data_IF_919825446067
#
_entry.id   IF_919825446067
#
_cell.length_a   1.000
_cell.length_b   1.000
_cell.length_c   1.000
_cell.angle_alpha   90.00
_cell.angle_beta   90.00
_cell.angle_gamma   90.00
#
_symmetry.space_group_name_H-M   'P 1'
#
loop_
_entity.id
_entity.type
_entity.pdbx_description
1 polymer ?
#
# COMPACT_ATOMS: atom_id res chain seq x y z
N UNK A 1 4.81 5.88 10.16
CA UNK A 1 5.53 4.90 10.39
C UNK A 1 6.68 4.85 11.08
N UNK A 2 6.64 3.86 12.01
CA UNK A 2 7.56 3.79 12.99
C UNK A 2 7.98 2.41 12.89
N UNK A 3 9.46 2.13 13.04
CA UNK A 3 10.29 0.48 12.48
C UNK A 3 9.64 0.09 13.59
N UNK A 4 9.58 0.16 15.17
CA UNK A 4 9.58 -0.63 16.12
C UNK A 4 7.77 -1.11 16.06
N UNK A 5 6.98 -0.68 15.11
CA UNK A 5 5.33 -1.14 14.68
C UNK A 5 6.13 -2.43 13.93
N UNK A 6 6.54 -2.71 13.30
CA UNK A 6 6.99 -4.09 12.31
C UNK A 6 8.40 -4.78 13.39
N UNK A 7 8.49 -4.24 14.59
CA UNK A 7 9.69 -5.29 15.18
C UNK A 7 11.24 -4.42 15.25
N UNK A 8 11.56 -3.25 14.91
CA UNK A 8 12.73 -3.28 14.24
C UNK A 8 12.73 -1.74 14.88
N UNK A 9 12.42 -1.81 16.71
CA UNK A 9 12.77 -0.29 16.94
C UNK A 9 14.13 0.86 17.01
N UNK A 10 15.14 -0.06 16.66
CA UNK A 10 16.26 0.56 15.97
C UNK A 10 16.42 1.28 14.67
N UNK A 11 15.65 0.58 14.08
CA UNK A 11 15.34 1.37 13.16
C UNK A 11 15.13 2.81 12.42
N UNK A 12 15.66 3.21 11.49
CA UNK A 12 15.23 4.62 11.08
C UNK A 12 14.58 4.65 9.98
N UNK A 13 12.97 4.84 10.63
CA UNK A 13 11.81 5.32 9.60
C UNK A 13 11.74 3.69 8.54
N UNK A 14 11.93 3.79 7.24
CA UNK A 14 11.51 2.52 6.48
C UNK A 14 13.23 2.11 5.96
N UNK A 15 14.09 3.01 6.22
CA UNK A 15 15.49 2.68 5.44
C UNK A 15 16.35 1.76 6.21
N UNK A 16 16.75 0.93 5.62
CA UNK A 16 17.02 -0.07 4.74
C UNK A 16 16.06 -1.41 5.09
N UNK A 17 14.98 -1.11 5.19
CA UNK A 17 14.16 -2.11 5.28
C UNK A 17 14.04 -2.90 3.87
N UNK A 18 14.40 -3.92 3.72
CA UNK A 18 14.59 -4.53 2.09
C UNK A 18 13.99 -5.84 2.13
N UNK A 19 13.04 -6.57 3.12
CA UNK A 19 12.10 -7.64 3.23
C UNK A 19 10.58 -6.64 3.58
N UNK A 20 9.58 -7.39 3.17
CA UNK A 20 7.99 -6.80 3.59
C UNK A 20 7.75 -7.60 5.18
N UNK A 21 6.72 -7.00 5.75
CA UNK A 21 6.71 -7.51 6.91
C UNK A 21 5.90 -8.79 6.57
N UNK A 22 6.38 -9.98 7.23
CA UNK A 22 6.38 -11.60 6.87
C UNK A 22 5.32 -12.19 7.91
N UNK A 23 4.64 -11.81 8.94
CA UNK A 23 4.21 -11.93 10.05
C UNK A 23 2.40 -10.74 9.94
N UNK A 24 1.53 -11.44 9.20
CA UNK A 24 0.04 -11.45 8.74
C UNK A 24 -0.39 -11.91 9.67
N UNK A 25 -0.27 -12.24 11.14
CA UNK A 25 -0.96 -12.69 12.52
C UNK A 25 -1.86 -11.83 12.45
N UNK A 26 -1.29 -10.60 12.75
CA UNK A 26 -1.81 -9.20 13.13
C UNK A 26 -1.95 -8.11 12.33
N UNK A 27 -3.13 -7.48 12.29
CA UNK A 27 -2.99 -6.58 11.98
C UNK A 27 -1.33 -5.45 12.24
N UNK A 28 -0.69 -4.55 11.05
CA UNK A 28 -0.03 -3.71 11.72
C UNK A 28 -0.62 -2.46 11.63
N UNK A 29 -0.09 -1.62 12.72
CA UNK A 29 -1.10 -0.49 13.13
C UNK A 29 0.14 0.89 12.93
N UNK A 30 0.20 1.30 11.52
CA UNK A 30 1.17 2.30 11.29
C UNK A 30 0.49 3.45 11.42
N UNK A 31 0.02 3.74 12.76
CA UNK A 31 -0.73 5.17 13.30
C UNK A 31 -1.55 6.28 11.59
N UNK A 32 -2.36 4.62 11.10
CA UNK A 32 -3.00 5.43 10.06
C UNK A 32 -4.69 6.03 10.53
N UNK A 33 -5.04 7.25 9.87
CA UNK A 33 -6.33 7.58 10.41
C UNK A 33 -7.08 6.89 9.93
N UNK A 34 -7.74 5.62 10.48
CA UNK A 34 -8.58 4.02 10.45
C UNK A 34 -10.13 5.37 10.10
N UNK A 35 -10.06 6.31 11.13
CA UNK A 35 -11.59 6.60 10.89
C UNK A 35 -11.92 7.06 9.33
N UNK A 36 -11.02 7.74 8.47
CA UNK A 36 -11.08 7.70 7.10
C UNK A 36 -11.30 6.90 6.32
N UNK A 37 -10.83 5.98 6.32
CA UNK A 37 -11.14 4.68 5.96
C UNK A 37 -12.21 3.97 6.17
N UNK A 38 -13.05 4.35 7.38
CA UNK A 38 -14.44 3.88 7.30
C UNK A 38 -15.08 4.66 7.18
N UNK A 39 -15.09 6.23 6.77
CA UNK A 39 -15.90 6.80 6.06
C UNK A 39 -15.80 6.38 4.34
N UNK A 40 -15.02 6.53 4.20
CA UNK A 40 -14.65 5.97 2.25
C UNK A 40 -15.33 4.82 1.97
N UNK A 41 -15.27 3.82 3.14
CA UNK A 41 -15.84 2.22 2.96
C UNK A 41 -17.89 2.89 3.33
N UNK A 42 -17.65 3.50 4.49
CA UNK A 42 -19.46 3.52 4.44
C UNK A 42 -20.15 4.37 3.38
N UNK A 43 -19.52 5.47 2.69
CA UNK A 43 -19.52 6.20 2.19
C UNK A 43 -20.30 5.87 0.50
N UNK A 44 -19.17 4.95 -0.13
CA UNK A 44 -19.41 4.09 -1.10
C UNK A 44 -20.16 2.59 -1.14
N UNK A 45 -19.99 2.26 0.02
CA UNK A 45 -21.31 1.01 0.08
C UNK A 45 -22.19 2.10 0.05
N UNK A 46 -22.83 3.52 0.46
CA UNK A 46 -24.15 3.61 0.34
C UNK A 46 -24.37 4.70 -0.78
N UNK A 47 -23.91 4.29 -1.81
CA UNK A 47 -24.02 5.41 -2.93
C UNK A 47 -24.53 4.38 -4.15
N UNK A 48 -26.20 4.93 -4.00
CA UNK A 48 -26.77 3.73 -4.45
C UNK A 48 -27.03 4.25 -6.38
N UNK A 49 -26.79 5.41 -6.57
CA UNK A 49 -26.56 5.84 -8.02
C UNK A 49 -25.88 5.92 -9.04
N UNK A 50 -24.24 5.88 -8.46
CA UNK A 50 -23.50 6.00 -9.15
C UNK A 50 -22.71 4.55 -8.38
N UNK A 51 -22.71 3.40 -8.68
CA UNK A 51 -22.00 2.28 -8.41
C UNK A 51 -20.42 2.47 -7.77
N UNK A 52 -20.14 2.61 -6.84
CA UNK A 52 -18.74 2.78 -6.69
C UNK A 52 -18.15 1.48 -5.75
N UNK A 53 -17.15 0.77 -6.59
CA UNK A 53 -16.09 -0.58 -5.78
C UNK A 53 -15.08 0.32 -5.23
N UNK A 54 -15.11 0.04 -3.94
CA UNK A 54 -13.48 0.29 -2.94
C UNK A 54 -12.47 -0.75 -3.67
N UNK A 55 -11.56 -0.29 -4.24
CA UNK A 55 -10.39 -1.21 -4.16
C UNK A 55 -9.73 -0.76 -2.54
N UNK A 56 -9.59 -2.17 -1.77
CA UNK A 56 -9.12 -2.02 -0.76
C UNK A 56 -7.40 -2.37 -0.75
N UNK A 57 -6.55 -1.79 -0.69
CA UNK A 57 -4.95 -1.38 -0.58
C UNK A 57 -4.60 -1.06 0.80
N UNK A 58 -5.19 -0.70 1.63
CA UNK A 58 -4.27 0.03 2.88
C UNK A 58 -3.54 -1.58 3.61
N UNK A 59 -4.11 -2.79 3.93
CA UNK A 59 -3.76 -3.08 4.59
C UNK A 59 -2.26 -3.78 4.26
N UNK A 60 -2.56 -4.39 2.94
CA UNK A 60 -1.74 -4.90 1.78
C UNK A 60 -0.76 -4.18 1.83
N UNK A 61 -0.63 -3.06 1.84
CA UNK A 61 0.73 -1.73 1.27
C UNK A 61 1.31 -1.44 3.27
N UNK A 62 0.34 -1.53 3.68
CA UNK A 62 0.76 -1.51 5.08
C UNK A 62 1.98 -2.32 5.30
N UNK A 63 1.97 -3.63 5.06
CA UNK A 63 3.08 -4.94 4.88
C UNK A 63 4.18 -4.71 4.37
N UNK A 64 4.37 -3.78 3.25
CA UNK A 64 5.69 -3.26 2.58
C UNK A 64 6.26 -2.34 2.71
N UNK A 65 6.74 -2.41 4.17
CA UNK A 65 8.02 -1.09 4.45
C UNK A 65 9.03 -1.52 3.50
N UNK A 66 8.96 -2.24 2.59
CA UNK A 66 10.29 -2.38 2.09
C UNK A 66 10.53 -1.54 0.43
N UNK A 67 9.16 -1.17 0.01
CA UNK A 67 8.96 -0.88 -1.04
C UNK A 67 8.96 1.08 -1.30
N UNK A 68 9.29 1.27 -0.53
CA UNK A 68 9.70 2.81 -0.27
C UNK A 68 10.28 3.68 -0.85
N UNK A 69 10.72 4.67 -1.42
CA UNK A 69 11.70 5.12 -2.45
C UNK A 69 12.86 5.65 -1.30
N UNK A 70 12.44 5.61 0.05
CA UNK A 70 13.38 5.91 0.83
C UNK A 70 14.67 7.03 0.93
N UNK A 71 15.91 6.78 0.54
CA UNK A 71 16.89 8.16 0.06
C UNK A 71 16.86 8.28 -1.21
N UNK A 72 16.36 7.39 -1.93
CA UNK A 72 16.43 7.25 -3.53
C UNK A 72 15.20 7.97 -3.87
N UNK A 73 15.24 9.27 -3.45
CA UNK A 73 13.78 10.02 -4.45
C UNK A 73 14.34 11.69 -4.65
N UNK A 74 13.61 12.54 -5.24
CA UNK A 74 13.85 13.41 -5.58
C UNK A 74 13.51 14.62 -4.58
N UNK A 75 13.92 15.88 -4.55
CA UNK A 75 13.42 16.92 -3.27
C UNK A 75 13.84 18.05 -3.86
N UNK A 76 12.81 19.13 -4.37
CA UNK A 76 12.60 20.40 -4.89
C UNK A 76 13.55 20.34 -6.73
N UNK A 77 13.01 19.04 -7.24
CA UNK A 77 13.33 18.59 -8.53
C UNK A 77 14.74 17.93 -8.95
N UNK A 78 15.89 17.66 -7.86
CA UNK A 78 16.90 16.90 -7.54
C UNK A 78 17.22 15.70 -6.98
N UNK A 79 18.11 15.01 -7.19
CA UNK A 79 18.30 13.71 -6.07
C UNK A 79 19.15 14.16 -4.99
N UNK A 80 19.26 13.74 -3.81
CA UNK A 80 19.58 14.37 -2.54
C UNK A 80 21.01 13.70 -3.32
N UNK A 81 21.54 14.62 -2.59
CA UNK A 81 23.10 15.09 -2.10
C UNK A 81 23.71 13.65 -1.30
N UNK A 82 24.95 13.35 -1.42
CA UNK A 82 25.71 12.28 -0.29
C UNK A 82 25.06 12.91 1.05
N UNK A 83 25.69 13.83 1.29
CA UNK A 83 25.18 14.40 2.78
C UNK A 83 23.80 14.44 3.28
N UNK A 84 23.19 15.00 1.99
CA UNK A 84 21.57 14.64 2.56
C UNK A 84 21.15 13.18 3.01
N UNK A 85 21.59 12.33 1.54
CA UNK A 85 21.54 10.86 2.37
C UNK A 85 21.75 10.38 3.60
N UNK A 86 23.34 11.22 4.14
CA UNK A 86 23.81 10.68 5.30
C UNK A 86 22.95 11.44 6.71
N UNK A 87 21.66 12.41 6.25
CA UNK A 87 20.31 12.31 7.16
C UNK A 87 19.07 11.51 7.21
N UNK A 88 19.24 10.46 7.06
CA UNK A 88 18.17 9.64 6.70
C UNK A 88 17.06 10.00 7.68
N UNK A 89 16.91 10.31 9.02
CA UNK A 89 15.45 10.71 9.84
C UNK A 89 14.54 12.01 8.96
N UNK A 90 15.77 13.16 8.48
CA UNK A 90 15.37 14.35 7.81
C UNK A 90 14.52 13.84 6.21
N UNK A 91 15.99 13.07 5.53
CA UNK A 91 15.54 12.79 4.06
C UNK A 91 14.94 11.91 3.82
N UNK A 92 14.53 10.48 4.51
CA UNK A 92 14.16 9.53 3.92
C UNK A 92 12.63 9.86 3.93
N UNK A 93 12.07 9.31 2.21
CA UNK A 93 10.57 9.52 2.29
C UNK A 93 9.85 7.90 1.76
N UNK A 94 8.85 8.14 3.29
CA UNK A 94 8.50 6.77 3.58
C UNK A 94 6.97 6.79 3.13
N UNK A 95 6.77 7.35 2.09
CA UNK A 95 5.33 7.27 1.92
C UNK A 95 5.49 7.79 0.11
N UNK A 96 6.46 7.55 -0.68
CA UNK A 96 6.21 7.38 -2.15
C UNK A 96 6.68 5.91 -2.36
N UNK A 97 6.20 5.60 -3.16
CA UNK A 97 6.60 4.11 -3.81
C UNK A 97 7.83 3.78 -4.77
N UNK A 98 8.64 2.65 -4.75
CA UNK A 98 9.26 2.90 -5.87
C UNK A 98 8.71 2.19 -6.85
N UNK A 99 8.68 2.40 -8.05
CA UNK A 99 8.19 1.64 -9.34
C UNK A 99 9.82 0.85 -10.32
N UNK A 100 9.40 -0.53 -10.66
CA UNK A 100 8.48 -1.46 -10.68
C UNK A 100 8.42 -1.46 -9.04
N UNK A 101 7.29 -1.66 -8.48
CA UNK A 101 6.58 -1.96 -6.69
C UNK A 101 5.44 -1.77 -6.48
N UNK A 102 4.93 -1.42 -5.18
CA UNK A 102 3.36 -1.78 -4.79
C UNK A 102 2.43 -1.13 -5.59
N UNK A 103 2.48 -0.15 -6.08
CA UNK A 103 1.38 0.39 -7.31
C UNK A 103 1.02 -0.10 -8.20
N UNK A 104 1.94 -1.23 -8.52
CA UNK A 104 1.74 -2.45 -9.73
C UNK A 104 1.16 -3.31 -9.33
N UNK A 105 0.95 -3.68 -8.45
CA UNK A 105 -0.15 -4.65 -7.54
C UNK A 105 -1.80 -3.71 -7.44
N UNK A 106 -1.40 -2.38 -7.17
CA UNK A 106 -2.87 -1.63 -6.79
C UNK A 106 -4.02 -1.72 -8.61
N UNK A 107 -2.55 -1.45 -9.46
CA UNK A 107 -3.15 -1.12 -10.62
C UNK A 107 -3.64 -2.86 -11.07
N UNK A 108 -2.86 -3.78 -10.72
CA UNK A 108 -3.39 -5.64 -11.13
C UNK A 108 -4.63 -5.55 -10.56
N UNK A 109 -5.00 -5.03 -9.36
CA UNK A 109 -6.29 -5.10 -8.78
C UNK A 109 -7.62 -4.65 -9.90
N UNK A 110 -6.92 -3.35 -10.07
CA UNK A 110 -7.89 -2.47 -11.02
C UNK A 110 -8.41 -3.62 -12.14
N UNK A 111 -7.28 -3.52 -12.93
CA UNK A 111 -7.49 -3.92 -14.15
C UNK A 111 -8.11 -5.71 -14.08
N UNK A 112 -8.38 -6.32 -13.11
CA UNK A 112 -8.84 -8.05 -13.00
C UNK A 112 -10.46 -7.44 -12.46
N UNK A 113 -10.92 -6.06 -11.78
CA UNK A 113 -11.74 -5.53 -11.76
C UNK A 113 -12.63 -5.15 -13.18
N UNK A 114 -11.98 -4.71 -13.95
CA UNK A 114 -12.74 -4.17 -14.73
C UNK A 114 -12.72 -5.29 -16.16
N UNK A 115 -11.81 -6.24 -16.20
CA UNK A 115 -11.90 -7.42 -16.85
C UNK A 115 -12.95 -8.41 -16.19
N UNK A 116 -13.29 -8.10 -15.16
CA UNK A 116 -14.45 -9.59 -14.50
C UNK A 116 -15.36 -8.77 -14.85
N UNK A 117 -15.85 -7.30 -15.04
CA UNK A 117 -17.21 -6.71 -15.28
C UNK A 117 -17.47 -6.55 -16.90
N UNK A 118 -16.54 -7.18 -17.83
CA UNK A 118 -16.24 -7.38 -19.02
C UNK A 118 -17.10 -8.87 -19.86
N UNK A 119 -17.01 -9.73 -18.69
CA UNK A 119 -17.55 -11.16 -18.94
C UNK A 119 -19.02 -11.42 -19.43
N UNK A 120 -19.17 -11.95 -20.11
CA UNK A 120 -20.48 -12.33 -20.38
C UNK A 120 -20.80 -13.38 -19.16
N UNK A 121 -21.74 -13.45 -18.25
CA UNK A 121 -22.33 -14.35 -17.71
C UNK A 121 -21.99 -15.62 -18.30
N UNK A 122 -21.16 -16.99 -17.27
CA UNK A 122 -20.69 -18.00 -17.97
C UNK A 122 -22.00 -18.66 -18.10
N UNK A 123 -22.47 -19.20 -19.37
CA UNK A 123 -23.35 -20.36 -19.28
C UNK A 123 -23.42 -21.56 -17.95
N UNK A 124 -22.12 -21.51 -17.49
CA UNK A 124 -21.80 -22.94 -16.29
C UNK A 124 -22.14 -22.52 -15.03
N UNK A 125 -22.96 -23.38 -14.72
CA UNK A 125 -23.27 -23.09 -13.14
C UNK A 125 -22.07 -23.06 -11.98
N UNK A 126 -22.05 -22.81 -11.07
CA UNK A 126 -20.82 -22.80 -10.47
C UNK A 126 -20.60 -24.44 -9.32
N UNK A 127 -19.59 -24.99 -9.76
CA UNK A 127 -18.92 -26.12 -9.30
C UNK A 127 -19.23 -26.44 -8.00
N UNK A 128 -19.50 -27.29 -7.36
CA UNK A 128 -19.92 -27.79 -6.27
C UNK A 128 -18.67 -27.59 -5.13
N UNK A 129 -18.70 -26.92 -3.88
CA UNK A 129 -17.70 -27.15 -3.11
C UNK A 129 -16.92 -28.75 -2.90
N UNK A 130 -15.31 -29.00 -3.09
CA UNK A 130 -14.73 -29.79 -2.80
C UNK A 130 -15.08 -30.21 -1.48
#
# INVERSE_FOLDING_TARGET
>A
MSPAQWGNPNGIKCVKETLPVLNYTKPLDLNHDMRMYDLVAKVAKNMKNVPVSLIDITRMSDYRKDAHTSLYSIRQGKLLTPEQKADPQKYADCIHWCLPGVPDVWNQILYTRILSKSSPPSPHPPLPPQ
#
